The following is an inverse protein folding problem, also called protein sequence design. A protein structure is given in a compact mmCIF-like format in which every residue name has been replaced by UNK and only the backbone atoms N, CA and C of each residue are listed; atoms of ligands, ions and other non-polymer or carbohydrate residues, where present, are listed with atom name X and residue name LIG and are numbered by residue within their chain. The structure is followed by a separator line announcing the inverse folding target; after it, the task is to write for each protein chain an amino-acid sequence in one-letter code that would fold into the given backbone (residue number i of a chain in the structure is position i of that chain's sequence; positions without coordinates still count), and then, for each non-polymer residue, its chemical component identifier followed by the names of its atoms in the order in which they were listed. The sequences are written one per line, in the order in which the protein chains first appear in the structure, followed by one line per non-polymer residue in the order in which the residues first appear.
data_IF_167055782803
#
_entry.id   IF_167055782803
#
_cell.length_a   1.000
_cell.length_b   1.000
_cell.length_c   1.000
_cell.angle_alpha   90.00
_cell.angle_beta   90.00
_cell.angle_gamma   90.00
#
_symmetry.space_group_name_H-M   'P 1'
#
loop_
_entity.id
_entity.type
_entity.pdbx_description
1 polymer ?
#
# COMPACT_ATOMS: atom_id res chain seq x y z
N UNK A 1 -2.29 0.05 -7.30
CA UNK A 1 -2.63 -0.23 -5.90
C UNK A 1 -1.55 -1.92 -5.42
N UNK A 2 -2.04 -2.11 -3.92
CA UNK A 2 -1.66 -3.35 -3.19
C UNK A 2 -2.41 -3.87 -2.47
N UNK A 3 -2.41 -5.47 -2.25
CA UNK A 3 -3.15 -5.84 -1.45
C UNK A 3 -3.09 -7.44 -1.31
N UNK A 4 -3.14 -7.83 0.00
CA UNK A 4 -3.33 -9.10 0.40
C UNK A 4 -3.62 -10.02 -0.12
N UNK A 5 -3.03 -11.13 -0.74
CA UNK A 5 -4.04 -12.60 -1.57
C UNK A 5 -5.00 -12.52 -1.44
N UNK A 6 -6.50 -12.61 -1.88
CA UNK A 6 -7.96 -12.59 -1.67
C UNK A 6 -8.15 -11.43 -0.80
N UNK A 7 -7.39 -10.37 -0.74
CA UNK A 7 -7.85 -9.28 0.37
C UNK A 7 -9.04 -8.63 -0.29
N UNK A 8 -9.35 -8.15 -1.88
CA UNK A 8 -10.11 -7.38 -2.40
C UNK A 8 -10.57 -8.47 -3.88
N UNK A 9 -12.04 -8.66 -3.66
CA UNK A 9 -12.74 -9.62 -4.68
C UNK A 9 -13.49 -8.58 -5.08
N UNK A 10 -13.45 -8.48 -7.01
CA UNK A 10 -14.92 -7.62 -7.81
C UNK A 10 -15.22 -9.04 -8.61
N UNK A 11 -16.65 -9.52 -7.69
CA UNK A 11 -17.79 -10.34 -8.14
C UNK A 11 -18.61 -9.86 -9.69
N UNK A 12 -18.64 -9.93 -10.52
CA UNK A 12 -19.77 -9.91 -11.44
C UNK A 12 -20.69 -11.35 -11.82
N UNK A 13 -21.96 -11.27 -11.22
CA UNK A 13 -23.18 -12.11 -11.49
C UNK A 13 -23.90 -11.52 -12.75
N UNK A 14 -23.41 -11.80 -14.13
CA UNK A 14 -24.47 -11.79 -15.14
C UNK A 14 -25.68 -13.02 -14.55
N UNK A 15 -27.10 -12.04 -14.41
CA UNK A 15 -28.36 -12.95 -14.04
C UNK A 15 -28.72 -13.83 -12.53
N UNK A 16 -28.29 -12.85 -11.27
CA UNK A 16 -29.07 -13.78 -10.94
C UNK A 16 -30.56 -14.04 -10.64
N UNK A 17 -30.67 -16.04 -10.31
CA UNK A 17 -31.59 -16.48 -11.07
C UNK A 17 -33.19 -16.52 -10.58
N UNK A 18 -33.30 -15.16 -9.30
CA UNK A 18 -33.97 -14.39 -9.05
C UNK A 18 -34.74 -12.67 -9.22
N UNK A 19 -33.63 -12.42 -10.16
CA UNK A 19 -33.49 -10.88 -10.39
C UNK A 19 -33.03 -10.19 -11.92
N UNK A 20 -33.96 -9.48 -12.22
CA UNK A 20 -33.48 -8.94 -13.76
C UNK A 20 -32.27 -8.33 -13.71
N UNK A 21 -31.71 -8.21 -13.10
CA UNK A 21 -30.43 -7.25 -12.59
C UNK A 21 -29.30 -7.23 -12.77
N UNK A 22 -28.22 -7.34 -13.12
CA UNK A 22 -26.78 -7.55 -12.76
C UNK A 22 -26.29 -7.43 -11.60
N UNK A 23 -25.34 -8.49 -11.20
CA UNK A 23 -25.30 -7.38 -9.53
C UNK A 23 -23.37 -7.65 -9.83
N UNK A 24 -22.84 -6.50 -9.22
CA UNK A 24 -21.52 -6.23 -9.03
C UNK A 24 -21.12 -6.57 -7.23
N UNK A 25 -20.94 -7.40 -6.92
CA UNK A 25 -19.91 -6.91 -5.73
C UNK A 25 -19.22 -7.18 -5.45
N UNK A 26 -18.65 -5.87 -4.67
CA UNK A 26 -17.37 -5.78 -3.83
C UNK A 26 -16.93 -6.39 -2.52
N UNK A 27 -16.07 -7.35 -2.61
CA UNK A 27 -15.53 -7.96 -1.04
C UNK A 27 -14.04 -7.87 -0.39
N UNK A 28 -14.14 -7.52 0.35
CA UNK A 28 -13.27 -7.19 1.13
C UNK A 28 -13.29 -8.19 2.80
N UNK A 29 -12.13 -8.73 3.28
CA UNK A 29 -11.66 -9.30 3.98
C UNK A 29 -11.33 -8.01 5.47
N UNK A 30 -11.57 -8.24 6.51
CA UNK A 30 -11.73 -7.51 7.40
C UNK A 30 -10.06 -7.74 8.12
N UNK A 31 -9.35 -8.57 7.49
CA UNK A 31 -7.75 -8.64 7.88
C UNK A 31 -6.86 -8.36 6.27
N UNK A 32 -7.72 -8.29 5.87
CA UNK A 32 -6.81 -7.66 4.04
C UNK A 32 -6.19 -6.19 4.51
N UNK A 33 -4.92 -6.19 3.61
CA UNK A 33 -4.49 -5.09 3.67
C UNK A 33 -4.32 -4.68 2.46
N UNK A 34 -5.18 -3.00 2.25
CA UNK A 34 -5.39 -2.51 0.99
C UNK A 34 -4.89 -1.10 0.94
N UNK A 35 -3.78 -0.97 0.35
CA UNK A 35 -3.10 0.24 -0.27
C UNK A 35 -2.78 0.45 -1.56
N UNK A 36 -3.43 2.02 -1.77
CA UNK A 36 -3.12 2.92 -2.70
C UNK A 36 -1.43 3.07 -2.78
N UNK A 37 -1.19 3.10 -3.52
CA UNK A 37 -0.04 3.56 -4.33
C UNK A 37 0.17 4.60 -5.26
N UNK A 38 -1.01 5.25 -5.42
CA UNK A 38 -1.04 7.13 -5.92
C UNK A 38 -1.46 7.49 -4.70
N UNK A 39 0.24 8.47 -5.12
CA UNK A 39 -0.05 9.46 -4.21
C UNK A 39 -0.58 11.11 -4.23
N UNK A 40 -2.00 10.87 -5.29
CA UNK A 40 -3.35 11.56 -4.94
C UNK A 40 -4.29 11.21 -4.30
N UNK A 41 -4.04 9.65 -4.52
CA UNK A 41 -5.43 9.11 -3.43
C UNK A 41 -4.81 8.37 -2.69
N UNK A 42 -4.07 8.80 -1.27
CA UNK A 42 -3.84 7.70 -0.30
C UNK A 42 -4.67 7.37 0.71
N UNK A 43 -5.87 7.10 0.49
CA UNK A 43 -7.35 6.89 1.49
C UNK A 43 -7.71 6.12 0.77
N UNK A 44 -7.82 6.11 -0.65
CA UNK A 44 -9.33 5.50 -0.74
C UNK A 44 -8.44 5.12 -2.27
N UNK A 45 -8.99 3.59 -3.06
CA UNK A 45 -8.39 3.43 -4.49
C UNK A 45 -9.83 3.62 -5.29
N UNK A 46 -10.09 4.62 -6.13
CA UNK A 46 -10.75 4.92 -6.88
C UNK A 46 -10.75 4.15 -7.96
N UNK A 47 -12.34 3.19 -8.01
CA UNK A 47 -12.95 2.36 -9.14
C UNK A 47 -13.54 2.70 -9.59
N UNK A 48 -14.08 2.89 -11.20
CA UNK A 48 -14.96 3.13 -11.73
C UNK A 48 -15.10 2.06 -13.25
N UNK A 49 -17.03 1.19 -12.80
CA UNK A 49 -17.73 0.81 -13.38
C UNK A 49 -18.64 1.05 -14.44
N UNK A 50 -18.24 0.72 -15.49
CA UNK A 50 -19.22 0.85 -16.64
C UNK A 50 -20.23 0.33 -16.55
N UNK A 51 -21.47 0.56 -16.26
CA UNK A 51 -22.81 -0.39 -16.61
C UNK A 51 -23.61 0.16 -17.45
N UNK A 52 -24.00 -0.74 -18.85
CA UNK A 52 -24.97 -0.38 -19.92
C UNK A 52 -24.49 -1.46 -21.48
N UNK A 53 -25.31 -1.46 -22.24
CA UNK A 53 -25.27 -2.80 -22.97
C UNK A 53 -24.26 -2.70 -23.92
N UNK A 54 -23.62 -3.36 -24.12
CA UNK A 54 -22.04 -3.95 -24.69
C UNK A 54 -22.53 -3.77 -26.28
N UNK A 55 -21.81 -2.50 -27.10
CA UNK A 55 -22.39 -2.56 -28.70
C UNK A 55 -22.25 -4.33 -29.12
N UNK A 56 -23.27 -4.19 -30.01
CA UNK A 56 -22.81 -5.48 -30.97
C UNK A 56 -22.36 -5.03 -32.25
N UNK A 57 -21.48 -5.99 -33.52
CA UNK A 57 -21.05 -5.37 -34.28
C UNK A 57 -22.30 -5.12 -35.34
N UNK A 58 -23.31 -5.54 -35.51
CA UNK A 58 -24.54 -5.15 -35.91
C UNK A 58 -24.85 -3.48 -35.40
N UNK A 59 -24.47 -3.16 -33.95
CA UNK A 59 -24.65 -1.49 -33.73
C UNK A 59 -23.66 -0.80 -34.53
N UNK A 60 -22.47 -1.35 -34.45
CA UNK A 60 -21.52 -0.63 -35.30
C UNK A 60 -21.17 -0.75 -36.86
N UNK A 61 -22.91 -0.91 -37.35
CA UNK A 61 -23.19 -0.76 -39.13
C UNK A 61 -23.05 0.73 -39.85
N UNK A 62 -21.66 1.63 -39.57
CA UNK A 62 -21.57 2.64 -40.59
C UNK A 62 -21.76 2.15 -41.66
N UNK A 63 -22.88 2.25 -42.51
CA UNK A 63 -22.57 2.41 -43.79
C UNK A 63 -21.18 3.27 -44.59
N UNK A 64 -20.08 2.63 -44.98
CA UNK A 64 -19.03 3.29 -45.75
C UNK A 64 -19.98 2.61 -46.58
N UNK A 65 -20.43 3.57 -47.31
CA UNK A 65 -20.38 3.49 -49.16
C UNK A 65 -18.76 3.11 -49.35
N UNK A 66 -18.84 2.00 -50.10
CA UNK A 66 -17.18 1.67 -50.48
C UNK A 66 -16.72 2.59 -51.83
N UNK A 67 -15.95 3.54 -51.55
CA UNK A 67 -15.01 4.25 -52.67
C UNK A 67 -13.76 4.23 -52.51
N UNK A 68 -13.06 3.32 -52.19
CA UNK A 68 -11.72 3.04 -52.68
C UNK A 68 -10.65 3.66 -51.59
N UNK A 69 -9.72 2.22 -51.17
CA UNK A 69 -8.07 3.21 -51.28
C UNK A 69 -7.49 3.40 -49.59
N UNK A 70 -6.51 2.33 -49.42
CA UNK A 70 -6.10 2.00 -47.84
C UNK A 70 -5.76 3.68 -47.66
N UNK A 71 -6.02 3.53 -46.35
CA UNK A 71 -5.43 4.52 -45.74
C UNK A 71 -5.86 4.08 -44.71
N UNK A 72 -4.66 3.87 -43.17
CA UNK A 72 -5.18 3.63 -41.69
C UNK A 72 -5.96 4.61 -41.05
N UNK A 73 -7.12 3.99 -40.81
CA UNK A 73 -8.49 4.78 -40.74
C UNK A 73 -8.33 4.96 -39.41
N UNK A 74 -7.59 6.39 -38.76
CA UNK A 74 -8.18 7.39 -37.34
C UNK A 74 -9.43 7.35 -37.31
N UNK A 75 -9.55 6.76 -35.81
CA UNK A 75 -10.48 6.63 -35.27
C UNK A 75 -11.59 8.08 -34.94
N UNK A 76 -12.23 8.29 -35.72
CA UNK A 76 -12.98 9.62 -35.95
C UNK A 76 -13.95 9.95 -35.48
N UNK A 77 -14.26 9.53 -33.68
CA UNK A 77 -15.55 9.53 -32.94
C UNK A 77 -16.15 11.00 -33.92
N UNK A 78 -17.15 10.38 -35.01
CA UNK A 78 -18.03 11.51 -34.72
C UNK A 78 -19.10 11.02 -33.77
N UNK A 79 -18.64 11.80 -32.91
CA UNK A 79 -19.49 11.51 -31.37
C UNK A 79 -20.83 12.44 -31.29
N UNK A 80 -21.43 12.55 -32.39
CA UNK A 80 -22.87 13.54 -31.74
C UNK A 80 -24.66 12.38 -32.37
N UNK A 81 -24.52 11.40 -33.33
CA UNK A 81 -24.85 10.36 -33.09
C UNK A 81 -24.98 8.92 -32.59
N UNK A 82 -24.19 8.70 -31.43
CA UNK A 82 -24.43 7.73 -31.07
C UNK A 82 -25.23 8.23 -29.31
N UNK A 83 -25.50 9.04 -28.46
CA UNK A 83 -26.26 8.89 -27.33
C UNK A 83 -27.36 8.95 -26.91
N UNK A 84 -28.46 8.91 -28.42
CA UNK A 84 -29.82 8.72 -28.36
C UNK A 84 -30.02 7.00 -27.88
N UNK A 85 -29.02 6.09 -28.43
CA UNK A 85 -29.46 4.60 -28.23
C UNK A 85 -29.16 3.90 -27.28
N UNK A 86 -27.90 4.12 -26.29
CA UNK A 86 -27.19 3.93 -25.73
C UNK A 86 -27.23 4.48 -24.44
N UNK A 87 -28.14 3.83 -22.85
CA UNK A 87 -28.01 4.59 -21.68
C UNK A 87 -26.73 4.17 -21.06
N UNK A 88 -25.48 5.03 -20.44
CA UNK A 88 -24.44 4.36 -20.10
C UNK A 88 -24.42 4.87 -18.75
N UNK A 89 -24.41 3.73 -17.22
CA UNK A 89 -24.09 4.78 -16.14
C UNK A 89 -22.92 4.52 -15.74
N UNK A 90 -22.46 5.63 -15.26
CA UNK A 90 -20.61 5.70 -14.66
C UNK A 90 -21.24 5.10 -13.14
N UNK A 91 -20.49 4.36 -12.39
CA UNK A 91 -20.64 4.12 -11.23
C UNK A 91 -19.32 4.22 -10.82
N UNK A 92 -18.85 5.21 -9.87
CA UNK A 92 -17.55 5.43 -9.14
C UNK A 92 -17.85 4.97 -7.90
N UNK A 93 -16.33 3.94 -6.62
CA UNK A 93 -16.66 3.58 -5.84
C UNK A 93 -15.06 3.79 -5.39
N UNK A 94 -15.15 3.95 -4.42
CA UNK A 94 -13.94 4.66 -3.45
C UNK A 94 -13.93 3.86 -2.55
N UNK A 95 -12.88 2.49 -2.38
CA UNK A 95 -12.55 1.66 -1.47
C UNK A 95 -11.57 2.67 -0.57
N UNK A 96 -12.13 2.31 0.56
CA UNK A 96 -11.02 3.16 1.99
C UNK A 96 -9.77 1.70 1.78
N UNK A 97 -8.35 2.67 1.99
CA UNK A 97 -7.12 1.57 2.17
C UNK A 97 -7.03 1.71 3.53
N UNK A 98 -6.68 0.47 4.14
CA UNK A 98 -6.84 0.01 5.56
C UNK A 98 -5.44 0.63 6.27
N UNK A 99 -4.04 0.62 5.12
CA UNK A 99 -2.75 1.09 5.59
C UNK A 99 -2.05 2.18 4.39
N UNK A 100 -0.98 2.88 5.10
CA UNK A 100 -0.72 4.31 4.30
C UNK A 100 0.56 3.26 3.66
N UNK A 101 0.63 4.10 1.81
CA UNK A 101 1.93 3.32 1.55
C UNK A 101 3.32 3.86 1.92
N UNK A 102 4.62 3.62 2.37
CA UNK A 102 5.49 3.92 3.60
C UNK A 102 6.31 3.15 2.92
N UNK A 103 7.99 3.51 3.39
CA UNK A 103 8.92 2.87 3.06
C UNK A 103 9.32 1.72 4.79
N UNK A 104 9.17 0.54 4.59
CA UNK A 104 9.25 -0.58 4.90
C UNK A 104 9.21 -1.71 5.19
N UNK A 105 9.51 -2.82 6.02
CA UNK A 105 9.50 -4.11 5.47
C UNK A 105 8.71 -5.33 6.61
N UNK A 106 8.68 -6.22 6.46
CA UNK A 106 8.43 -7.32 6.75
C UNK A 106 8.30 -8.42 7.03
N UNK A 107 7.61 -9.76 7.27
CA UNK A 107 7.92 -11.16 7.51
C UNK A 107 8.27 -12.16 6.25
N UNK A 108 7.89 -11.37 5.38
CA UNK A 108 7.98 -12.30 3.58
C UNK A 108 8.24 -10.86 2.63
N UNK A 109 8.99 -11.96 1.48
CA UNK A 109 8.38 -10.94 -0.04
C UNK A 109 7.45 -10.44 -0.64
N UNK A 110 6.52 -11.67 0.17
CA UNK A 110 5.07 -11.40 -0.69
C UNK A 110 4.63 -9.77 0.24
N UNK A 111 5.21 -9.08 1.35
CA UNK A 111 5.03 -7.85 2.14
C UNK A 111 5.66 -7.06 1.09
N UNK A 112 7.03 -6.98 0.26
CA UNK A 112 7.44 -6.27 -0.34
C UNK A 112 6.89 -5.40 -1.32
N UNK A 113 5.89 -5.57 -1.55
CA UNK A 113 4.63 -5.39 -2.55
C UNK A 113 3.56 -4.28 -1.89
N UNK A 114 3.76 -4.19 -0.30
CA UNK A 114 3.04 -3.08 0.62
C UNK A 114 3.99 -2.38 1.09
N UNK A 115 4.96 -1.86 0.96
CA UNK A 115 5.98 -0.94 1.03
C UNK A 115 6.67 -0.48 -0.08
N UNK A 116 6.85 0.79 -0.55
CA UNK A 116 7.58 1.44 -0.94
C UNK A 116 8.81 0.99 -1.91
N UNK A 117 9.35 0.29 -3.01
CA UNK A 117 10.03 0.37 -3.73
C UNK A 117 11.67 0.30 -3.27
N UNK A 118 11.44 1.85 -3.00
CA UNK A 118 12.93 2.56 -2.60
C UNK A 118 13.43 1.85 -1.20
N UNK A 119 12.23 1.17 -0.83
CA UNK A 119 12.96 0.20 0.77
C UNK A 119 14.21 -0.15 0.73
N UNK A 120 15.49 0.32 1.48
CA UNK A 120 16.60 -0.76 1.42
C UNK A 120 16.71 -1.99 2.54
N UNK A 121 17.07 -3.00 1.92
CA UNK A 121 17.35 -3.78 2.38
C UNK A 121 18.37 -4.02 3.08
N UNK A 122 18.40 -5.03 4.24
CA UNK A 122 19.28 -5.14 5.37
C UNK A 122 19.88 -6.20 4.96
N UNK A 123 21.53 -5.97 5.23
CA UNK A 123 22.53 -6.65 5.03
C UNK A 123 23.45 -6.97 5.88
N UNK A 124 23.86 -8.66 6.11
CA UNK A 124 24.38 -8.92 7.27
C UNK A 124 26.00 -8.49 6.72
N UNK A 125 27.23 -9.21 8.16
CA UNK A 125 28.50 -8.52 7.61
C UNK A 125 29.00 -9.13 6.48
N UNK A 126 28.57 -10.54 5.72
CA UNK A 126 28.87 -11.09 4.20
C UNK A 126 28.56 -10.30 2.93
N UNK A 127 27.55 -9.18 3.55
CA UNK A 127 26.84 -8.61 2.58
C UNK A 127 25.66 -9.23 2.16
N UNK A 128 25.63 -10.36 2.44
CA UNK A 128 24.31 -10.99 1.94
C UNK A 128 22.99 -10.75 2.27
N UNK A 129 21.63 -9.94 1.52
CA UNK A 129 20.53 -9.67 2.21
C UNK A 129 19.97 -10.53 3.65
N UNK A 130 19.41 -10.24 4.56
CA UNK A 130 18.46 -10.80 5.55
C UNK A 130 17.26 -10.45 5.22
N UNK A 131 16.25 -10.45 5.86
CA UNK A 131 15.25 -10.58 5.82
C UNK A 131 15.10 -9.24 6.96
N UNK A 132 14.61 -8.29 6.57
CA UNK A 132 14.54 -7.03 6.84
C UNK A 132 14.64 -5.79 6.65
N UNK A 133 14.85 -4.65 7.17
CA UNK A 133 15.45 -3.31 6.29
C UNK A 133 15.84 -2.12 6.96
N UNK A 134 16.43 -1.84 6.22
CA UNK A 134 17.54 -0.36 7.03
C UNK A 134 16.68 1.03 6.61
N UNK A 135 16.15 1.27 7.17
CA UNK A 135 15.45 2.77 6.79
C UNK A 135 16.34 4.14 7.63
N UNK A 136 16.30 5.28 6.18
CA UNK A 136 17.54 6.50 6.86
C UNK A 136 16.04 7.23 6.82
N UNK A 137 15.53 7.42 8.34
CA UNK A 137 14.62 7.96 8.48
C UNK A 137 14.60 9.98 8.61
N UNK A 138 15.60 10.39 8.51
CA UNK A 138 15.88 11.83 8.24
C UNK A 138 15.29 11.95 6.70
N UNK A 139 15.66 11.00 5.68
CA UNK A 139 15.08 11.44 4.61
C UNK A 139 13.52 10.35 4.23
N UNK A 140 13.79 9.79 5.00
CA UNK A 140 12.33 8.71 4.70
C UNK A 140 11.08 9.57 5.20
N UNK A 141 11.73 10.38 6.92
CA UNK A 141 10.42 10.88 7.46
C UNK A 141 9.20 10.03 7.62
N UNK A 142 9.13 8.78 7.63
CA UNK A 142 8.37 7.88 8.32
C UNK A 142 8.36 6.25 7.84
N UNK A 143 8.37 6.02 8.81
CA UNK A 143 8.77 4.06 8.69
C UNK A 143 7.57 3.44 9.01
N UNK A 144 7.05 2.28 8.18
CA UNK A 144 6.54 1.18 8.70
C UNK A 144 7.02 -0.22 9.33
N UNK A 145 6.41 -1.10 9.92
CA UNK A 145 6.91 -2.00 9.68
C UNK A 145 6.03 -2.96 10.15
N UNK A 146 5.33 -4.22 9.51
CA UNK A 146 4.38 -5.14 9.48
C UNK A 146 4.78 -6.56 9.98
N UNK A 147 4.25 -7.12 10.96
CA UNK A 147 4.76 -8.23 12.07
C UNK A 147 3.07 -9.08 12.09
N UNK A 148 2.62 -10.18 11.02
CA UNK A 148 1.63 -10.48 11.00
C UNK A 148 1.09 -11.53 11.84
N UNK A 149 0.18 -12.10 13.04
CA UNK A 149 -0.03 -13.05 13.39
C UNK A 149 0.19 -14.24 12.99
N UNK A 150 0.82 -15.47 13.14
CA UNK A 150 1.03 -15.86 14.49
C UNK A 150 2.06 -15.13 15.27
N UNK A 151 3.22 -14.40 14.39
CA UNK A 151 4.19 -13.46 14.63
C UNK A 151 3.81 -12.64 15.85
N UNK A 152 4.99 -12.07 16.29
CA UNK A 152 5.19 -10.88 17.45
C UNK A 152 6.17 -9.80 17.07
N UNK A 153 6.18 -8.50 17.55
CA UNK A 153 6.55 -7.87 17.41
C UNK A 153 7.58 -7.94 19.13
N UNK A 154 9.08 -7.45 18.70
CA UNK A 154 10.24 -7.73 19.48
C UNK A 154 10.94 -6.23 19.83
N UNK A 155 10.59 -5.37 20.91
CA UNK A 155 9.73 -5.38 21.44
C UNK A 155 8.32 -5.17 21.87
N UNK A 156 7.23 -5.77 22.41
CA UNK A 156 6.09 -6.08 22.05
C UNK A 156 5.49 -4.35 21.53
N UNK A 157 5.73 -3.48 22.27
CA UNK A 157 5.27 -2.18 22.01
C UNK A 157 6.34 -1.37 20.56
N UNK A 158 7.01 -2.54 19.54
CA UNK A 158 7.61 -1.24 18.57
C UNK A 158 6.44 -0.46 18.09
N UNK A 159 6.71 0.91 17.84
CA UNK A 159 7.63 1.31 18.28
C UNK A 159 8.08 2.55 19.53
N UNK A 160 6.68 2.15 20.01
CA UNK A 160 6.88 2.83 21.20
C UNK A 160 7.53 2.44 22.47
N UNK A 161 8.63 1.48 21.97
CA UNK A 161 9.61 1.06 22.60
C UNK A 161 10.42 0.50 21.68
N UNK A 162 11.81 0.07 21.26
CA UNK A 162 13.01 -0.13 20.75
C UNK A 162 14.14 -0.52 21.20
N UNK A 163 14.72 -1.63 20.51
CA UNK A 163 16.33 -1.62 20.90
C UNK A 163 17.12 -0.70 20.53
N UNK A 164 17.93 -0.60 21.71
CA UNK A 164 19.22 0.67 21.31
C UNK A 164 20.19 -0.18 21.59
N UNK A 165 21.21 -1.07 20.71
CA UNK A 165 22.26 -1.41 21.44
C UNK A 165 21.76 -2.40 22.48
N UNK A 166 20.88 -3.55 22.09
CA UNK A 166 20.84 -4.54 22.70
C UNK A 166 19.68 -3.92 24.53
N UNK A 167 19.37 -2.72 24.33
CA UNK A 167 18.84 -2.41 25.43
C UNK A 167 17.24 -1.70 25.17
N UNK A 168 16.15 -2.35 25.99
CA UNK A 168 15.01 -1.45 25.56
C UNK A 168 14.99 -0.26 25.92
N UNK A 169 14.70 0.91 25.18
CA UNK A 169 14.45 2.10 25.50
C UNK A 169 12.73 2.69 25.03
N UNK A 170 12.56 3.79 25.45
CA UNK A 170 11.06 4.45 24.85
C UNK A 170 11.34 5.18 23.92
N UNK A 171 11.00 5.44 22.96
CA UNK A 171 10.85 6.20 22.16
C UNK A 171 11.46 8.13 22.74
N UNK A 172 10.57 8.18 23.60
CA UNK A 172 9.85 9.49 24.15
C UNK A 172 11.23 9.71 25.14
N UNK A 173 12.02 9.16 25.63
CA UNK A 173 13.23 9.18 25.80
C UNK A 173 14.67 9.69 25.39
N UNK A 174 14.17 9.07 24.18
CA UNK A 174 15.30 9.04 22.94
C UNK A 174 15.15 10.59 22.42
N UNK A 175 14.14 10.84 21.91
CA UNK A 175 14.02 11.98 20.94
C UNK A 175 11.99 12.52 21.24
N UNK A 176 12.22 13.83 21.02
CA UNK A 176 10.34 14.43 21.00
C UNK A 176 10.56 14.85 19.64
N UNK A 177 11.57 14.59 18.49
CA UNK A 177 10.89 14.90 17.23
C UNK A 177 10.42 13.28 16.68
N UNK A 178 10.24 12.25 17.44
CA UNK A 178 10.23 11.06 17.18
C UNK A 178 8.64 10.81 17.84
N UNK A 179 7.63 10.09 17.26
CA UNK A 179 6.38 9.77 17.32
C UNK A 179 5.94 8.28 16.75
N UNK A 180 5.76 7.56 17.45
CA UNK A 180 5.16 6.23 17.05
C UNK A 180 3.40 6.36 16.92
N UNK A 181 3.08 5.29 16.17
CA UNK A 181 1.66 5.41 15.44
C UNK A 181 1.13 3.77 15.22
N UNK A 182 0.06 3.59 15.07
CA UNK A 182 -0.45 2.31 14.25
C UNK A 182 -1.11 2.94 13.25
N UNK A 183 -1.31 1.83 12.34
CA UNK A 183 -2.86 1.39 11.31
C UNK A 183 -3.33 0.60 11.36
N UNK A 184 -3.86 -0.09 11.27
CA UNK A 184 -5.19 -0.98 11.05
C UNK A 184 -3.69 -2.00 11.19
N UNK A 185 -2.73 -2.69 10.33
CA UNK A 185 -2.22 -3.50 10.59
C UNK A 185 -0.16 -3.53 10.51
N UNK A 186 0.26 -1.75 10.53
CA UNK A 186 1.62 -1.41 10.61
C UNK A 186 1.67 -1.31 11.97
N UNK A 187 2.77 -0.86 12.30
CA UNK A 187 3.52 0.39 13.20
C UNK A 187 4.24 0.67 12.25
N UNK A 188 3.65 2.39 12.81
CA UNK A 188 4.80 3.14 12.10
C UNK A 188 5.22 4.64 13.48
N UNK A 189 6.30 4.87 12.57
CA UNK A 189 7.98 5.73 13.18
C UNK A 189 7.33 6.86 12.70
N UNK A 190 7.51 8.12 12.93
CA UNK A 190 7.36 9.15 12.30
C UNK A 190 8.27 10.18 13.26
N UNK A 191 9.07 10.67 11.92
CA UNK A 191 10.08 12.44 12.15
C UNK A 191 9.19 13.53 12.21
N UNK A 192 9.18 14.40 13.02
CA UNK A 192 8.53 15.77 13.16
C UNK A 192 9.78 16.70 13.27
N UNK A 193 10.65 16.76 12.22
CA UNK A 193 11.83 17.67 12.30
C UNK A 193 11.35 19.02 12.59
N UNK A 194 10.17 19.60 12.30
CA UNK A 194 9.85 20.80 13.37
C UNK A 194 10.14 20.36 14.79
N UNK A 195 10.00 19.27 15.16
CA UNK A 195 10.34 19.02 16.71
C UNK A 195 11.38 18.91 17.34
N UNK A 196 12.43 19.07 16.70
CA UNK A 196 13.48 18.68 17.11
C UNK A 196 14.03 19.53 18.17
N UNK A 197 14.21 18.78 19.05
CA UNK A 197 14.79 19.41 20.59
C UNK A 197 15.87 20.05 20.80
N UNK A 198 16.28 20.96 21.56
CA UNK A 198 17.29 21.41 21.82
C UNK A 198 18.80 20.75 22.61
N UNK A 199 19.49 20.33 21.71
CA UNK A 199 20.12 19.19 22.32
C UNK A 199 20.08 17.76 21.64
N UNK A 200 19.32 18.01 20.43
CA UNK A 200 19.00 16.36 20.03
C UNK A 200 19.60 16.95 18.66
N UNK A 201 20.76 15.80 18.40
CA UNK A 201 21.72 15.78 17.22
C UNK A 201 21.51 14.61 16.32
N UNK A 202 21.90 14.41 14.90
CA UNK A 202 21.88 13.51 14.04
C UNK A 202 21.84 12.36 14.60
N UNK A 203 21.69 10.92 15.26
CA UNK A 203 22.28 9.75 15.66
C UNK A 203 22.08 8.59 14.29
N UNK A 204 23.40 8.34 13.88
CA UNK A 204 23.41 7.33 12.81
C UNK A 204 23.49 6.24 13.46
N UNK A 205 24.28 6.18 14.78
CA UNK A 205 24.77 4.92 15.19
C UNK A 205 24.14 4.92 16.97
N UNK A 206 23.47 4.03 17.61
CA UNK A 206 23.59 2.52 17.41
C UNK A 206 21.82 2.89 16.42
N UNK A 207 21.38 1.63 15.52
CA UNK A 207 20.10 2.28 14.98
C UNK A 207 19.12 1.99 16.01
N UNK A 208 17.55 2.00 15.89
CA UNK A 208 16.51 2.01 16.44
C UNK A 208 16.30 0.44 15.99
N UNK A 209 15.99 -0.62 16.85
CA UNK A 209 16.11 -1.55 16.42
C UNK A 209 14.28 -2.33 16.43
N UNK A 210 13.72 -2.77 15.90
CA UNK A 210 12.57 -3.68 16.20
C UNK A 210 12.67 -4.70 15.60
N UNK A 211 11.94 -5.92 15.80
CA UNK A 211 12.15 -7.50 15.11
C UNK A 211 10.75 -7.55 14.98
N UNK A 212 10.12 -8.51 14.17
CA UNK A 212 9.25 -9.25 14.10
C UNK A 212 9.88 -10.82 14.20
N UNK A 213 9.16 -11.70 15.46
CA UNK A 213 9.35 -13.10 15.84
C UNK A 213 8.54 -14.40 16.26
N UNK A 214 8.63 -15.33 15.77
CA UNK A 214 7.82 -16.19 16.00
C UNK A 214 7.43 -16.56 17.48
N UNK A 215 6.52 -17.53 18.17
CA UNK A 215 6.32 -17.06 19.32
C UNK A 215 7.31 -18.50 19.72
N UNK A 216 8.26 -18.99 19.48
CA UNK A 216 9.56 -19.57 20.05
C UNK A 216 10.59 -18.40 19.83
N UNK A 217 10.45 -17.23 19.76
CA UNK A 217 11.90 -16.18 19.84
C UNK A 217 12.56 -16.45 18.48
N UNK A 218 12.39 -17.14 17.29
CA UNK A 218 13.16 -16.86 16.37
C UNK A 218 12.84 -15.63 15.41
N UNK A 219 13.89 -15.20 14.71
CA UNK A 219 13.41 -13.45 14.66
C UNK A 219 13.56 -13.86 12.71
N UNK A 220 12.40 -13.54 12.07
CA UNK A 220 11.81 -13.47 11.07
C UNK A 220 11.95 -12.22 10.46
N UNK A 221 12.45 -11.25 10.92
CA UNK A 221 12.36 -10.02 10.17
C UNK A 221 12.72 -9.07 10.87
N UNK A 222 13.77 -8.29 10.41
CA UNK A 222 14.35 -7.12 11.37
C UNK A 222 14.21 -5.27 10.85
N UNK A 223 13.70 -4.42 11.22
CA UNK A 223 13.69 -2.95 11.12
C UNK A 223 14.84 -2.45 11.71
N UNK A 224 16.15 -1.41 11.11
CA UNK A 224 16.33 -0.39 11.62
C UNK A 224 16.31 0.50 11.15
N UNK A 225 16.68 1.29 11.42
CA UNK A 225 16.27 3.06 11.60
C UNK A 225 17.44 3.64 12.15
N UNK A 226 17.95 4.47 10.96
CA UNK A 226 18.80 5.28 11.47
C UNK A 226 18.82 6.64 10.84
N UNK A 227 19.79 7.79 11.04
CA UNK A 227 19.72 9.03 10.75
C UNK A 227 18.41 9.29 11.29
N UNK A 228 18.06 9.45 12.72
CA UNK A 228 17.22 9.80 13.47
C UNK A 228 18.04 10.31 14.45
N UNK A 229 17.09 11.97 14.94
CA UNK A 229 17.35 13.37 15.97
C UNK A 229 17.38 12.25 17.26
N UNK A 230 18.16 12.18 18.26
CA UNK A 230 17.89 12.26 19.37
C UNK A 230 19.27 12.99 20.35
N UNK A 231 18.49 12.77 21.70
CA UNK A 231 19.33 13.57 22.99
C UNK A 231 20.46 12.96 22.99
#
# INVERSE_FOLDING_TARGET
MAATQGGLDVVYQAESRNCRYSELTIKTRRSAILISKDPRHTYYIPMTFICGKTPEPSDLLVSVNAATSNANAIFNLKTIGYSTRYTWDVVEVNVETTDPYMQGCGVTYASDELFKPETPQLYDDNGDPQFGCKIDLRTAREAAFYCPEPYVLDPPNCFSQVYVDGSVKNISELSQSLSASHSNHFVILRLYSSLVGVGETLRQTPPLECRCVTVKGIVLSTIHIENYYGK
#
